data_IF_565457233944
#
_entry.id   IF_565457233944
#
_cell.length_a   1.000
_cell.length_b   1.000
_cell.length_c   1.000
_cell.angle_alpha   90.00
_cell.angle_beta   90.00
_cell.angle_gamma   90.00
#
_symmetry.space_group_name_H-M   'P 1'
#
loop_
_entity.id
_entity.type
_entity.pdbx_description
1 polymer ?
#
# COMPACT_ATOMS: atom_id res chain seq x y z
N UNK A 1 -12.22 1.23 26.53
CA UNK A 1 -12.12 1.99 26.68
C UNK A 1 -10.78 2.95 26.86
N UNK A 2 -10.18 4.00 25.82
CA UNK A 2 -9.01 4.77 25.85
C UNK A 2 -9.34 6.01 27.18
N UNK A 3 -8.10 6.12 28.11
CA UNK A 3 -8.28 7.13 28.50
C UNK A 3 -7.80 8.37 27.56
N UNK A 4 -8.01 9.47 27.39
CA UNK A 4 -7.60 10.49 26.67
C UNK A 4 -7.53 11.74 28.30
N UNK A 5 -6.35 12.08 27.35
CA UNK A 5 -5.70 13.20 28.78
C UNK A 5 -5.12 14.56 28.01
N UNK A 6 -5.15 15.79 28.16
CA UNK A 6 -4.76 17.01 28.12
C UNK A 6 -3.33 17.33 28.52
N UNK A 7 -2.31 17.20 27.30
CA UNK A 7 -0.93 17.27 28.12
C UNK A 7 -0.53 19.20 26.92
N UNK A 8 0.74 19.17 28.27
CA UNK A 8 1.43 20.19 27.63
C UNK A 8 1.73 19.79 25.50
N UNK A 9 1.41 20.81 24.77
CA UNK A 9 1.27 20.46 23.43
C UNK A 9 0.39 19.84 22.30
N UNK A 10 -0.59 19.26 23.82
CA UNK A 10 -2.22 19.16 23.24
C UNK A 10 -2.70 17.72 23.35
N UNK A 11 -3.00 16.78 22.93
CA UNK A 11 -4.18 15.96 23.73
C UNK A 11 -3.07 14.17 23.13
N UNK A 12 -3.08 13.24 24.37
CA UNK A 12 -2.79 12.11 24.43
C UNK A 12 -3.89 11.29 24.24
N UNK A 13 -4.22 9.88 23.76
CA UNK A 13 -5.20 9.17 23.95
C UNK A 13 -4.05 7.76 24.19
N UNK A 14 -4.63 7.11 24.88
CA UNK A 14 -4.37 6.02 25.38
C UNK A 14 -5.28 4.27 25.27
N UNK A 15 -5.25 3.78 23.86
CA UNK A 15 -6.23 2.54 23.99
C UNK A 15 -7.17 2.97 22.86
N UNK A 16 -8.04 2.34 22.62
CA UNK A 16 -9.26 3.08 21.21
C UNK A 16 -10.07 3.99 21.01
N UNK A 17 -10.17 4.46 20.31
CA UNK A 17 -11.60 6.11 20.70
C UNK A 17 -11.84 5.95 19.16
N UNK A 18 -13.01 6.30 18.95
CA UNK A 18 -13.62 7.02 17.98
C UNK A 18 -13.69 8.07 17.56
N UNK A 19 -13.82 8.60 16.45
CA UNK A 19 -13.62 10.12 15.66
C UNK A 19 -15.24 10.00 14.99
N UNK A 20 -15.83 10.19 15.46
CA UNK A 20 -17.30 10.92 14.95
C UNK A 20 -17.25 11.24 13.59
N UNK A 21 -16.74 12.24 13.39
CA UNK A 21 -16.70 12.75 11.96
C UNK A 21 -15.20 12.58 11.39
N UNK A 22 -14.56 14.01 10.91
CA UNK A 22 -13.20 13.91 10.31
C UNK A 22 -12.08 14.30 11.60
N UNK A 23 -11.01 13.40 11.11
CA UNK A 23 -9.91 13.96 11.79
C UNK A 23 -9.22 14.08 10.81
N UNK A 24 -9.06 15.57 10.99
CA UNK A 24 -7.86 16.35 10.23
C UNK A 24 -6.48 16.60 10.90
N UNK A 25 -5.55 15.81 10.55
CA UNK A 25 -4.39 16.11 11.69
C UNK A 25 -3.15 16.37 10.34
N UNK A 26 -2.19 17.36 10.53
CA UNK A 26 -0.93 17.48 9.79
C UNK A 26 0.19 15.95 9.87
N UNK A 27 0.03 15.29 10.70
CA UNK A 27 0.62 14.06 10.97
C UNK A 27 0.39 13.25 12.18
N UNK A 28 -0.02 11.99 11.73
CA UNK A 28 -0.25 10.87 12.24
C UNK A 28 0.70 10.29 12.71
N UNK A 29 1.22 9.56 13.78
CA UNK A 29 2.26 9.15 14.11
C UNK A 29 1.94 7.98 15.20
N UNK A 30 2.61 6.76 15.04
CA UNK A 30 2.50 5.69 16.29
C UNK A 30 3.68 5.45 16.67
N UNK A 31 3.93 4.62 17.73
CA UNK A 31 5.28 3.96 18.69
C UNK A 31 5.58 2.80 17.51
N UNK A 32 7.05 2.67 17.85
CA UNK A 32 7.59 1.04 17.04
C UNK A 32 6.38 -0.06 17.56
N UNK A 33 6.66 -0.91 16.78
CA UNK A 33 5.72 -2.19 16.53
C UNK A 33 4.31 -2.00 17.16
N UNK A 34 3.87 -0.98 17.41
CA UNK A 34 2.66 -0.14 17.78
C UNK A 34 1.83 0.14 16.40
N UNK A 35 1.43 -0.70 14.81
CA UNK A 35 1.08 -0.25 14.11
C UNK A 35 -0.71 0.88 14.47
N UNK A 36 -1.05 1.99 13.86
CA UNK A 36 -1.93 2.45 13.89
C UNK A 36 -2.87 1.71 12.77
N UNK A 37 -4.24 1.42 13.33
CA UNK A 37 -5.22 0.52 13.09
C UNK A 37 -6.27 1.72 12.80
N UNK A 38 -7.22 1.56 11.30
CA UNK A 38 -7.94 2.40 11.22
C UNK A 38 -8.98 1.26 11.07
N UNK A 39 -10.35 1.16 11.79
CA UNK A 39 -11.12 0.17 11.19
C UNK A 39 -12.82 1.10 11.65
N UNK A 40 -13.57 -0.17 11.22
CA UNK A 40 -15.06 0.20 11.82
C UNK A 40 -14.86 -0.55 13.66
N UNK A 41 -15.96 0.37 14.39
CA UNK A 41 -16.21 0.03 15.83
C UNK A 41 -17.49 -1.00 14.43
N UNK A 42 -17.47 -2.23 14.87
CA UNK A 42 -18.98 -2.78 15.08
C UNK A 42 -19.95 -2.55 16.49
N UNK A 43 -20.65 -1.56 16.48
CA UNK A 43 -21.37 -0.25 17.08
C UNK A 43 -22.96 -1.55 16.84
N UNK A 44 -23.40 -2.56 17.76
CA UNK A 44 -24.00 -3.51 17.74
C UNK A 44 -25.69 -2.18 17.66
N UNK A 45 -26.25 -3.37 16.35
CA UNK A 45 -27.23 -2.43 16.09
C UNK A 45 -28.69 -2.15 16.59
N UNK A 46 -28.69 -2.18 17.89
CA UNK A 46 -29.95 -2.20 18.82
C UNK A 46 -29.72 -0.95 19.85
N UNK A 47 -29.25 0.14 19.38
CA UNK A 47 -29.14 1.24 19.66
C UNK A 47 -29.15 2.55 19.07
N UNK A 48 -30.12 3.21 19.06
CA UNK A 48 -31.30 4.01 18.49
C UNK A 48 -30.42 5.67 18.09
N UNK A 49 -31.20 6.05 17.19
CA UNK A 49 -31.25 6.81 16.57
C UNK A 49 -29.61 7.10 14.89
N UNK A 50 -30.37 6.51 13.97
CA UNK A 50 -29.93 6.70 12.32
C UNK A 50 -30.41 8.21 11.98
N UNK A 51 -29.50 9.03 12.04
CA UNK A 51 -29.35 9.65 10.99
C UNK A 51 -28.27 9.76 10.09
N UNK A 52 -28.56 9.86 8.54
CA UNK A 52 -27.53 9.81 7.92
C UNK A 52 -26.25 8.82 8.15
N UNK A 53 -25.96 7.86 7.55
CA UNK A 53 -24.27 7.61 7.44
C UNK A 53 -24.75 7.01 5.89
N UNK A 54 -23.85 8.09 4.71
CA UNK A 54 -24.18 8.05 3.66
C UNK A 54 -23.18 6.85 3.53
N UNK A 55 -23.37 5.64 2.75
CA UNK A 55 -22.56 4.45 1.84
C UNK A 55 -21.26 5.02 1.42
N UNK A 56 -20.47 6.14 1.85
CA UNK A 56 -19.10 6.73 1.52
C UNK A 56 -18.47 5.58 2.19
N UNK A 57 -17.83 5.13 0.31
CA UNK A 57 -16.54 4.42 1.05
C UNK A 57 -15.59 5.14 2.06
N UNK A 58 -14.40 4.18 2.78
CA UNK A 58 -13.97 4.77 4.22
C UNK A 58 -12.20 5.18 3.19
N UNK A 59 -12.37 6.82 3.05
CA UNK A 59 -11.23 7.30 2.44
C UNK A 59 -10.11 8.14 2.94
N UNK A 60 -8.98 7.58 2.88
CA UNK A 60 -7.89 8.76 3.27
C UNK A 60 -8.07 9.75 2.49
N UNK A 61 -7.61 10.52 2.54
CA UNK A 61 -7.60 12.03 1.91
C UNK A 61 -6.45 12.79 1.93
N UNK A 62 -5.65 13.31 1.43
CA UNK A 62 -5.21 14.27 1.58
C UNK A 62 -4.96 15.20 0.55
N UNK A 63 -5.00 16.46 0.78
CA UNK A 63 -4.71 17.57 -0.49
C UNK A 63 -3.47 18.29 -0.94
N UNK A 64 -2.53 17.49 -0.32
CA UNK A 64 -1.06 17.25 -0.67
C UNK A 64 -0.42 16.00 -0.63
N UNK A 65 0.42 15.99 -1.07
CA UNK A 65 1.50 14.36 -1.21
C UNK A 65 1.49 13.45 -0.03
N UNK A 66 1.10 12.49 -0.02
CA UNK A 66 0.74 11.36 1.18
C UNK A 66 2.45 10.24 0.97
N UNK A 67 2.93 10.50 2.07
CA UNK A 67 3.53 9.29 2.53
C UNK A 67 3.53 8.17 3.63
N UNK A 68 3.93 7.16 3.29
CA UNK A 68 3.61 6.27 4.74
C UNK A 68 5.34 5.76 4.61
N UNK A 69 5.87 5.69 5.80
CA UNK A 69 7.24 5.86 6.26
C UNK A 69 7.39 4.38 7.37
N UNK A 70 7.99 3.45 7.27
CA UNK A 70 8.69 2.59 8.23
C UNK A 70 9.72 2.35 8.67
N UNK A 71 10.06 2.31 10.16
CA UNK A 71 11.03 2.58 10.46
C UNK A 71 11.39 0.81 11.29
N UNK A 72 13.18 0.93 11.47
CA UNK A 72 13.08 -0.72 11.68
C UNK A 72 12.93 -0.11 13.77
N UNK A 73 14.08 -0.92 13.64
CA UNK A 73 14.13 -1.15 15.85
C UNK A 73 15.18 0.59 16.09
N UNK A 74 16.15 0.14 14.98
CA UNK A 74 17.10 1.74 15.02
C UNK A 74 16.93 3.40 14.60
N UNK A 75 15.20 2.94 14.77
CA UNK A 75 14.66 4.39 13.47
C UNK A 75 15.13 4.50 12.15
N UNK A 76 15.81 3.20 11.82
CA UNK A 76 16.45 3.48 10.25
C UNK A 76 15.16 3.35 9.33
N UNK A 77 14.87 4.12 8.37
CA UNK A 77 13.78 4.28 7.22
C UNK A 77 13.90 2.70 6.52
N UNK A 78 13.18 1.87 6.77
CA UNK A 78 12.93 0.34 5.75
C UNK A 78 11.89 0.74 4.61
N UNK A 79 11.46 1.21 4.60
CA UNK A 79 10.11 1.59 3.46
C UNK A 79 9.51 2.58 3.44
N UNK A 80 9.52 3.06 2.21
CA UNK A 80 8.33 4.70 1.81
C UNK A 80 7.79 4.36 0.98
N UNK A 81 6.66 4.39 0.76
CA UNK A 81 5.58 4.73 -0.18
C UNK A 81 5.34 6.16 -0.21
N UNK A 82 5.65 6.78 -1.24
CA UNK A 82 5.20 8.11 -1.77
C UNK A 82 3.94 8.07 -3.03
N UNK A 83 2.71 8.93 -2.69
CA UNK A 83 1.87 9.26 -3.40
C UNK A 83 2.38 10.87 -4.03
N UNK A 84 2.94 11.52 -4.77
CA UNK A 84 2.36 12.51 -5.03
C UNK A 84 1.72 13.41 -6.42
N UNK A 85 1.32 14.57 -6.56
CA UNK A 85 0.30 14.98 -7.62
C UNK A 85 0.79 14.17 -9.22
N UNK A 86 2.15 14.04 -9.46
CA UNK A 86 2.52 13.35 -10.65
C UNK A 86 2.93 11.85 -10.54
N UNK A 87 3.49 11.47 -9.37
CA UNK A 87 4.21 10.13 -9.49
C UNK A 87 3.61 9.32 -8.13
N UNK A 88 3.87 8.23 -8.08
CA UNK A 88 3.64 6.85 -7.52
C UNK A 88 5.05 6.48 -6.89
N UNK A 89 5.77 6.45 -5.72
CA UNK A 89 6.94 5.58 -5.67
C UNK A 89 6.88 5.06 -4.38
N UNK A 90 7.89 3.74 -4.89
CA UNK A 90 7.78 2.49 -3.63
C UNK A 90 9.11 2.10 -3.32
N UNK A 91 9.78 2.55 -2.53
CA UNK A 91 11.29 1.82 -1.70
C UNK A 91 10.99 1.06 -0.87
N UNK A 92 11.82 -0.06 -1.14
CA UNK A 92 11.47 -1.45 0.04
C UNK A 92 12.82 -2.29 -0.10
N UNK A 93 13.07 -2.50 1.51
CA UNK A 93 14.20 -3.30 1.82
C UNK A 93 14.22 -4.94 1.15
N UNK A 94 12.46 -5.22 1.32
CA UNK A 94 12.92 -6.60 0.98
C UNK A 94 11.82 -6.96 0.25
N UNK A 95 10.88 -5.96 -0.82
CA UNK A 95 10.69 -6.78 -1.89
C UNK A 95 9.29 -5.81 -2.05
N UNK A 96 8.72 -5.97 -3.31
CA UNK A 96 7.24 -5.48 -3.49
C UNK A 96 6.57 -6.64 -3.64
N UNK A 97 5.31 -6.82 -3.39
CA UNK A 97 4.23 -7.70 -4.00
C UNK A 97 2.59 -7.56 -3.55
N UNK A 98 1.72 -8.15 -4.71
CA UNK A 98 0.11 -7.84 -4.67
C UNK A 98 -0.16 -9.54 -4.49
N UNK A 99 -1.02 -9.59 -3.44
CA UNK A 99 -1.72 -11.14 -3.43
C UNK A 99 -3.33 -10.67 -3.79
N UNK A 100 -3.73 -11.68 -4.08
CA UNK A 100 -5.25 -11.70 -4.08
C UNK A 100 -5.65 -12.40 -2.88
N UNK A 101 -7.03 -12.26 -2.79
CA UNK A 101 -7.71 -12.65 -1.20
C UNK A 101 -7.76 -13.83 -0.53
N UNK A 102 -6.95 -14.77 -1.47
CA UNK A 102 -6.32 -16.33 -1.19
C UNK A 102 -4.82 -16.21 -0.63
N UNK A 103 -4.05 -14.85 -1.01
CA UNK A 103 -2.95 -14.92 -0.33
C UNK A 103 -2.17 -15.40 -1.97
N UNK A 104 -2.37 -15.94 -2.89
CA UNK A 104 -1.59 -16.15 -4.00
C UNK A 104 -1.01 -14.69 -4.88
N UNK A 105 0.26 -14.73 -5.04
CA UNK A 105 1.19 -14.08 -5.69
C UNK A 105 0.46 -13.63 -7.05
N UNK A 106 0.25 -12.53 -7.02
CA UNK A 106 -0.19 -11.80 -8.55
C UNK A 106 0.83 -10.85 -9.38
N UNK A 107 1.68 -10.57 -8.61
CA UNK A 107 2.90 -9.30 -8.88
C UNK A 107 3.99 -9.85 -7.75
N UNK A 108 5.21 -10.10 -8.05
CA UNK A 108 6.30 -9.31 -6.74
C UNK A 108 7.34 -8.84 -7.39
N UNK A 109 8.31 -8.09 -7.15
CA UNK A 109 9.51 -7.73 -7.40
C UNK A 109 10.71 -7.52 -5.80
N UNK A 110 11.59 -8.13 -6.12
CA UNK A 110 13.04 -8.32 -5.36
C UNK A 110 13.79 -8.26 -6.20
N UNK A 111 15.12 -8.02 -5.26
CA UNK A 111 17.00 -8.02 -6.05
C UNK A 111 17.10 -9.10 -7.31
N UNK A 112 16.32 -10.17 -7.09
CA UNK A 112 16.68 -11.46 -7.52
C UNK A 112 15.11 -11.85 -9.02
N UNK A 113 14.28 -11.31 -8.77
CA UNK A 113 13.64 -11.66 -10.04
C UNK A 113 12.19 -10.43 -9.77
N UNK A 114 11.41 -10.81 -11.14
CA UNK A 114 10.18 -9.99 -11.19
C UNK A 114 9.01 -10.83 -11.44
N UNK A 115 8.44 -11.62 -10.62
CA UNK A 115 7.22 -12.31 -10.96
C UNK A 115 5.63 -11.82 -11.07
N UNK A 116 5.42 -12.59 -11.79
CA UNK A 116 4.04 -12.09 -12.70
C UNK A 116 3.04 -13.53 -12.71
N UNK A 117 2.32 -14.03 -11.83
CA UNK A 117 1.53 -14.92 -11.21
C UNK A 117 0.00 -14.65 -12.20
N UNK A 118 -0.17 -14.46 -13.52
CA UNK A 118 -1.81 -14.10 -13.66
C UNK A 118 -1.77 -14.99 -15.03
N UNK A 119 -2.96 -15.70 -15.68
CA UNK A 119 -3.08 -16.09 -16.57
C UNK A 119 -2.62 -15.30 -18.01
N UNK A 120 -3.03 -13.95 -17.79
CA UNK A 120 -2.88 -13.63 -19.03
C UNK A 120 -2.01 -12.09 -18.76
N UNK A 121 -0.92 -11.81 -19.15
CA UNK A 121 -0.33 -10.58 -19.22
C UNK A 121 -0.31 -9.83 -20.67
N UNK A 122 -1.01 -8.55 -20.42
CA UNK A 122 -1.15 -7.18 -21.99
C UNK A 122 -0.11 -6.48 -21.68
N UNK A 123 0.53 -6.26 -22.58
CA UNK A 123 1.66 -4.82 -22.61
C UNK A 123 0.87 -4.12 -23.60
N UNK A 124 0.35 -3.05 -23.82
CA UNK A 124 0.00 -2.21 -24.73
C UNK A 124 1.05 -0.96 -24.83
N UNK A 125 1.10 -0.20 -26.13
CA UNK A 125 1.74 0.66 -26.64
C UNK A 125 2.05 0.12 -28.25
N UNK A 126 2.97 0.81 -28.43
CA UNK A 126 3.66 1.10 -30.23
C UNK A 126 4.47 -0.52 -29.62
N UNK A 127 4.28 -1.51 -30.50
CA UNK A 127 4.93 -2.88 -29.91
C UNK A 127 4.31 -3.70 -29.34
N UNK A 128 3.21 -3.76 -28.41
CA UNK A 128 2.55 -3.93 -27.63
C UNK A 128 2.34 -5.58 -27.59
N UNK A 129 2.72 -6.54 -26.75
CA UNK A 129 2.53 -7.92 -26.52
C UNK A 129 0.83 -8.30 -26.02
N UNK A 130 0.61 -9.21 -26.49
CA UNK A 130 -0.34 -10.15 -25.16
C UNK A 130 0.09 -11.53 -25.29
N UNK A 131 0.26 -12.06 -23.83
CA UNK A 131 0.44 -13.28 -23.37
C UNK A 131 -0.50 -14.03 -22.72
N UNK A 132 -1.14 -15.13 -23.83
CA UNK A 132 -2.29 -16.07 -22.36
C UNK A 132 -1.88 -17.07 -21.33
N UNK A 133 -1.04 -17.29 -21.63
CA UNK A 133 -0.53 -18.79 -20.75
C UNK A 133 1.04 -18.38 -20.15
N UNK A 134 2.15 -19.25 -20.28
CA UNK A 134 3.44 -18.77 -20.19
C UNK A 134 4.55 -19.01 -21.22
N UNK A 135 5.43 -17.98 -20.85
CA UNK A 135 6.06 -17.87 -22.16
C UNK A 135 7.77 -18.27 -21.15
N UNK A 136 8.30 -19.43 -21.59
CA UNK A 136 9.66 -19.84 -21.28
C UNK A 136 10.36 -19.63 -22.40
N UNK A 137 11.42 -18.64 -22.00
CA UNK A 137 12.39 -17.92 -22.85
C UNK A 137 13.85 -18.64 -22.58
N UNK A 138 14.71 -19.34 -23.64
CA UNK A 138 16.08 -19.72 -23.13
C UNK A 138 17.06 -18.40 -23.46
N UNK A 139 18.29 -18.75 -22.91
CA UNK A 139 19.39 -17.92 -23.38
C UNK A 139 19.03 -17.16 -24.70
N UNK A 140 19.04 -15.70 -24.94
CA UNK A 140 18.35 -15.00 -26.03
C UNK A 140 20.13 -14.61 -26.25
N UNK A 141 20.53 -15.23 -27.61
CA UNK A 141 21.74 -15.25 -28.34
C UNK A 141 21.06 -14.69 -29.49
N UNK A 142 22.36 -14.05 -29.93
CA UNK A 142 22.21 -13.30 -31.76
C UNK A 142 22.70 -14.64 -32.32
N UNK A 143 21.80 -15.05 -34.14
CA UNK A 143 22.54 -16.02 -34.79
C UNK A 143 23.81 -15.67 -35.11
N UNK A 144 25.04 -16.56 -34.71
CA UNK A 144 25.83 -16.43 -35.16
C UNK A 144 26.30 -16.65 -36.74
N UNK A 145 26.55 -15.73 -37.46
CA UNK A 145 27.24 -15.79 -38.98
C UNK A 145 26.34 -15.24 -39.99
N UNK A 146 26.51 -13.62 -40.49
CA UNK A 146 26.50 -13.35 -41.90
C UNK A 146 27.93 -12.90 -41.75
N UNK A 147 29.02 -13.46 -42.59
CA UNK A 147 30.11 -13.17 -42.94
C UNK A 147 29.95 -12.26 -43.88
N UNK A 148 30.68 -10.83 -44.05
CA UNK A 148 30.49 -9.99 -44.51
C UNK A 148 31.51 -10.78 -46.40
N UNK A 149 30.87 -10.51 -47.36
CA UNK A 149 32.09 -11.13 -48.40
C UNK A 149 32.08 -10.04 -48.64
#
# INVERSE_FOLDING_TARGET
>A
MGQLKIIPHGVQLTGQTLIMDLLRASSIRSKHGQPITIGKLNVPEQEFWKPYLPEKGKFVKSSRNFSINTRDKKGKLQNHLYLGHDKFECLTSGGFRITNSTGKKLFSVNQNEVFIGVPTLRIEGDGGVLFHESIQTSHVRADPGKDLK
#
